data_IF_482992972003
#
_entry.id   IF_482992972003
#
_cell.length_a   1.000
_cell.length_b   1.000
_cell.length_c   1.000
_cell.angle_alpha   90.00
_cell.angle_beta   90.00
_cell.angle_gamma   90.00
#
_symmetry.space_group_name_H-M   'P 1'
#
loop_
_entity.id
_entity.type
_entity.pdbx_description
1 polymer ?
#
# COMPACT_ATOMS: atom_id res chain seq x y z
N UNK A 1 -69.83 -6.01 -34.78
CA UNK A 1 -69.44 -6.21 -33.97
C UNK A 1 -68.96 -7.96 -33.73
N UNK A 2 -67.47 -7.65 -33.47
CA UNK A 2 -66.18 -8.88 -32.81
C UNK A 2 -65.58 -8.39 -32.48
N UNK A 3 -64.28 -8.35 -31.15
CA UNK A 3 -63.44 -7.52 -30.70
C UNK A 3 -62.44 -8.93 -30.75
N UNK A 4 -61.21 -8.44 -30.61
CA UNK A 4 -59.59 -8.84 -30.24
C UNK A 4 -58.86 -9.66 -30.80
N UNK A 5 -57.47 -9.43 -30.60
CA UNK A 5 -56.76 -8.55 -30.17
C UNK A 5 -55.39 -9.15 -30.70
N UNK A 6 -54.63 -8.26 -31.35
CA UNK A 6 -53.41 -8.39 -31.86
C UNK A 6 -52.48 -8.67 -30.22
N UNK A 7 -51.77 -9.97 -30.26
CA UNK A 7 -51.60 -10.36 -28.78
C UNK A 7 -49.00 -9.97 -29.80
N UNK A 8 -48.99 -8.39 -28.78
CA UNK A 8 -47.75 -8.39 -29.27
C UNK A 8 -47.12 -8.67 -28.01
N UNK A 9 -45.99 -9.77 -28.56
CA UNK A 9 -44.60 -10.17 -27.91
C UNK A 9 -44.18 -8.83 -27.00
N UNK A 10 -44.57 -8.60 -26.01
CA UNK A 10 -43.48 -7.46 -25.10
C UNK A 10 -42.57 -8.54 -23.98
N UNK A 11 -41.31 -8.67 -25.19
CA UNK A 11 -39.87 -8.96 -24.72
C UNK A 11 -39.33 -8.03 -23.63
N UNK A 12 -39.67 -8.14 -22.19
CA UNK A 12 -38.91 -6.74 -21.22
C UNK A 12 -37.68 -7.24 -21.15
N UNK A 13 -37.00 -6.54 -21.83
CA UNK A 13 -35.19 -6.52 -21.52
C UNK A 13 -35.17 -5.94 -19.71
N UNK A 14 -35.11 -6.48 -18.94
CA UNK A 14 -34.13 -5.95 -17.86
C UNK A 14 -33.18 -5.48 -17.86
N UNK A 15 -32.65 -4.42 -18.72
CA UNK A 15 -31.10 -4.07 -17.96
C UNK A 15 -30.78 -4.03 -16.25
N UNK A 16 -30.46 -5.20 -16.22
CA UNK A 16 -29.70 -5.22 -14.70
C UNK A 16 -28.34 -4.07 -14.49
N UNK A 17 -28.46 -3.09 -14.58
CA UNK A 17 -27.79 -1.85 -14.18
C UNK A 17 -26.69 -2.53 -12.43
N UNK A 18 -25.39 -3.23 -13.20
CA UNK A 18 -24.31 -3.53 -12.03
C UNK A 18 -23.65 -2.42 -11.81
N UNK A 19 -24.44 -1.95 -10.66
CA UNK A 19 -23.45 -0.50 -10.04
C UNK A 19 -22.06 -1.14 -9.87
N UNK A 20 -21.11 -0.84 -10.57
CA UNK A 20 -19.41 -1.47 -9.93
C UNK A 20 -19.31 -0.55 -8.75
N UNK A 21 -19.65 -1.21 -7.87
CA UNK A 21 -18.68 -0.42 -6.30
C UNK A 21 -17.52 -1.04 -6.21
N UNK A 22 -17.00 0.08 -6.69
CA UNK A 22 -15.19 0.26 -6.12
C UNK A 22 -15.13 -0.42 -4.89
N UNK A 23 -14.43 -1.72 -4.60
CA UNK A 23 -13.96 -2.36 -3.30
C UNK A 23 -12.89 -1.18 -2.96
N UNK A 24 -13.29 0.12 -1.97
CA UNK A 24 -12.51 0.65 -1.41
C UNK A 24 -11.22 0.01 -0.43
N UNK A 25 -10.36 -0.94 -0.39
CA UNK A 25 -9.38 -1.19 -0.06
C UNK A 25 -8.42 -0.38 0.62
N UNK A 26 -8.97 -0.01 1.92
CA UNK A 26 -7.92 0.99 3.30
C UNK A 26 -7.40 -0.12 4.03
N UNK A 27 -6.01 0.02 3.36
CA UNK A 27 -4.96 -0.81 3.71
C UNK A 27 -4.18 -0.01 4.07
N UNK A 28 -3.83 -0.01 6.22
CA UNK A 28 -3.23 0.72 6.82
C UNK A 28 -2.37 -0.55 7.68
N UNK A 29 -1.10 -0.04 7.52
CA UNK A 29 0.05 -0.80 8.04
C UNK A 29 1.69 0.17 8.60
N UNK A 30 1.93 -0.26 9.96
CA UNK A 30 2.97 0.90 10.39
C UNK A 30 3.76 -0.62 10.53
N UNK A 31 5.45 -0.19 11.03
CA UNK A 31 6.45 -0.91 10.83
C UNK A 31 6.16 -0.59 13.02
N UNK A 32 6.72 -1.74 13.59
CA UNK A 32 6.59 -2.00 14.95
C UNK A 32 7.76 -1.98 15.84
N UNK A 33 9.10 -2.49 15.04
CA UNK A 33 10.28 -2.75 15.32
C UNK A 33 10.87 -2.64 14.12
N UNK A 34 12.61 -1.58 14.49
CA UNK A 34 12.46 -0.90 15.35
C UNK A 34 11.54 -0.06 15.55
N UNK A 35 10.89 0.31 16.84
CA UNK A 35 10.02 1.20 17.21
C UNK A 35 10.40 3.05 16.62
N UNK A 36 9.25 3.04 15.10
CA UNK A 36 10.21 4.67 15.05
C UNK A 36 8.94 5.78 15.81
N UNK A 37 9.81 6.66 15.92
CA UNK A 37 9.20 8.15 16.87
C UNK A 37 8.16 8.40 15.88
N UNK A 38 7.36 9.25 16.02
CA UNK A 38 5.96 9.85 15.45
C UNK A 38 5.81 11.26 15.69
N UNK A 39 5.42 11.96 14.49
CA UNK A 39 5.00 13.47 14.69
C UNK A 39 3.89 13.87 15.21
N UNK A 40 3.16 12.62 15.34
CA UNK A 40 1.50 12.82 16.13
C UNK A 40 1.03 11.37 17.39
N UNK A 41 0.70 11.91 18.20
CA UNK A 41 0.13 10.94 18.90
C UNK A 41 -1.27 10.38 18.26
N UNK A 42 -1.64 10.51 17.94
CA UNK A 42 -2.92 10.19 17.19
C UNK A 42 -3.08 8.90 16.39
N UNK A 43 -3.77 8.00 17.16
CA UNK A 43 -2.97 6.56 16.30
C UNK A 43 -4.07 6.37 15.08
N UNK A 44 -4.99 6.87 14.61
CA UNK A 44 -5.72 7.28 13.06
C UNK A 44 -4.84 7.66 12.35
N UNK A 45 -4.24 8.64 12.65
CA UNK A 45 -3.49 9.30 11.93
C UNK A 45 -1.80 8.82 12.21
N UNK A 46 -1.27 7.98 12.67
CA UNK A 46 -0.18 7.26 12.06
C UNK A 46 0.14 5.80 11.49
N UNK A 47 -1.83 5.43 11.60
CA UNK A 47 -1.62 4.82 10.53
C UNK A 47 -1.65 4.76 9.31
N UNK A 48 -2.56 5.96 8.99
CA UNK A 48 -3.07 6.20 7.77
C UNK A 48 -1.67 5.89 6.50
N UNK A 49 -2.07 6.00 5.38
CA UNK A 49 -1.07 5.64 4.07
C UNK A 49 -0.06 7.01 3.71
N UNK A 50 0.67 7.01 3.03
CA UNK A 50 0.97 8.25 2.65
C UNK A 50 0.17 8.65 1.67
N UNK A 51 -0.30 8.10 0.90
CA UNK A 51 -1.80 8.61 -0.36
C UNK A 51 -2.33 7.08 -0.37
N UNK A 52 -3.88 7.83 -0.87
CA UNK A 52 -4.63 6.75 -1.52
C UNK A 52 -4.57 7.01 -2.75
N UNK A 53 -3.70 6.53 -3.32
CA UNK A 53 -3.67 6.51 -4.75
C UNK A 53 -4.77 6.80 -5.88
N UNK A 54 -5.34 6.01 -5.91
CA UNK A 54 -7.04 6.10 -6.39
C UNK A 54 -8.02 7.51 -6.26
N UNK A 55 -7.54 7.92 -5.43
CA UNK A 55 -7.92 9.60 -5.32
C UNK A 55 -7.03 10.42 -5.85
N UNK A 56 -6.14 10.48 -6.33
CA UNK A 56 -4.56 11.31 -7.28
C UNK A 56 -4.88 10.35 -8.97
N UNK A 57 -6.09 9.63 -8.82
CA UNK A 57 -5.83 9.23 -10.74
C UNK A 57 -5.22 8.18 -10.94
N UNK A 58 -4.92 7.63 -9.88
CA UNK A 58 -4.29 6.23 -10.08
C UNK A 58 -5.52 4.94 -10.32
N UNK A 59 -5.43 4.27 -11.49
CA UNK A 59 -6.14 3.16 -11.52
C UNK A 59 -5.77 1.74 -10.68
N UNK A 60 -6.62 1.54 -9.63
CA UNK A 60 -5.80 0.43 -8.91
C UNK A 60 -6.32 -0.64 -9.46
N UNK A 61 -5.16 -1.67 -9.57
CA UNK A 61 -5.13 -2.99 -9.92
C UNK A 61 -4.58 -3.98 -9.26
N UNK A 62 -5.14 -5.06 -9.29
CA UNK A 62 -4.81 -6.44 -8.33
C UNK A 62 -3.36 -6.69 -8.69
N UNK A 63 -2.83 -6.55 -9.68
CA UNK A 63 -1.25 -6.59 -9.92
C UNK A 63 -0.52 -5.53 -10.46
N UNK A 64 -0.72 -4.08 -9.40
CA UNK A 64 0.07 -3.89 -8.83
C UNK A 64 1.81 -3.66 -9.16
N UNK A 65 2.08 -5.03 -9.32
CA UNK A 65 3.47 -4.90 -9.98
C UNK A 65 3.74 -5.49 -11.17
N UNK A 66 3.06 -5.96 -11.93
CA UNK A 66 2.80 -5.76 -13.38
C UNK A 66 2.78 -4.74 -13.77
N UNK A 67 1.70 -3.96 -13.44
CA UNK A 67 1.24 -2.28 -13.99
C UNK A 67 2.89 -1.55 -13.61
N UNK A 68 3.60 -1.36 -12.80
CA UNK A 68 4.95 -0.47 -12.27
C UNK A 68 5.84 -0.75 -13.56
N UNK A 69 5.66 -2.27 -13.57
CA UNK A 69 6.99 -2.73 -14.49
C UNK A 69 6.21 -2.07 -15.86
N UNK A 70 5.01 -2.16 -16.89
CA UNK A 70 4.70 -1.85 -17.76
C UNK A 70 4.68 0.07 -18.02
N UNK A 71 4.77 0.19 -16.66
CA UNK A 71 4.82 2.03 -16.98
C UNK A 71 5.95 2.16 -16.37
N UNK A 72 7.30 1.52 -16.35
CA UNK A 72 8.72 1.83 -16.61
C UNK A 72 9.03 1.97 -15.35
N UNK A 73 8.23 1.60 -14.11
CA UNK A 73 8.77 1.78 -12.46
C UNK A 73 9.47 0.27 -12.68
N UNK A 74 10.70 0.51 -11.80
CA UNK A 74 11.77 -0.34 -11.25
C UNK A 74 11.88 -1.17 -10.26
N UNK A 75 11.04 -0.29 -9.29
CA UNK A 75 10.62 -0.95 -7.50
C UNK A 75 9.46 0.24 -7.48
N UNK A 76 9.04 -0.71 -6.38
CA UNK A 76 7.72 0.09 -5.31
C UNK A 76 8.35 1.64 -4.67
N UNK A 77 9.84 1.52 -4.30
CA UNK A 77 10.33 2.90 -3.83
C UNK A 77 10.43 3.82 -5.37
N UNK A 78 10.76 3.38 -6.22
CA UNK A 78 10.88 3.73 -8.01
C UNK A 78 9.74 4.63 -7.91
N UNK A 79 8.93 3.47 -8.48
CA UNK A 79 7.31 4.14 -7.94
C UNK A 79 6.76 5.66 -7.05
N UNK A 80 7.42 5.53 -6.30
CA UNK A 80 7.02 6.47 -5.10
C UNK A 80 7.42 7.31 -5.22
N UNK A 81 9.07 7.57 -5.68
CA UNK A 81 10.07 8.70 -5.85
C UNK A 81 9.77 9.79 -6.60
N UNK A 82 9.34 8.85 -7.99
CA UNK A 82 9.03 9.41 -9.47
C UNK A 82 7.99 9.30 -9.64
N UNK A 83 6.59 9.01 -9.34
CA UNK A 83 5.09 9.11 -9.74
C UNK A 83 4.68 10.24 -8.99
N UNK A 84 5.13 11.25 -8.42
CA UNK A 84 4.75 12.09 -7.55
C UNK A 84 3.08 12.61 -7.83
N UNK A 85 2.28 12.21 -6.32
CA UNK A 85 1.32 12.71 -6.00
C UNK A 85 1.38 13.17 -4.68
N UNK A 86 0.15 14.47 -4.00
CA UNK A 86 0.09 15.07 -2.97
C UNK A 86 0.43 13.50 -2.10
N UNK A 87 0.52 14.22 -1.09
CA UNK A 87 0.54 12.87 0.27
C UNK A 87 -0.38 13.66 1.23
N UNK A 88 -0.72 12.90 1.98
CA UNK A 88 -1.87 12.86 3.34
C UNK A 88 -1.29 13.95 4.19
N UNK A 89 -2.40 14.99 4.44
CA UNK A 89 -1.96 16.26 5.29
C UNK A 89 -0.88 16.13 6.40
N UNK A 90 0.09 16.36 6.39
CA UNK A 90 1.29 15.96 8.00
C UNK A 90 2.26 15.35 7.42
N UNK A 91 1.70 14.22 6.20
CA UNK A 91 2.89 13.67 5.92
C UNK A 91 3.96 13.95 5.88
N UNK A 92 5.48 13.35 6.09
CA UNK A 92 6.26 14.03 5.43
C UNK A 92 6.42 13.04 3.87
N UNK A 93 7.16 12.94 2.45
CA UNK A 93 6.93 12.12 1.50
C UNK A 93 8.22 11.25 1.94
N UNK A 94 9.13 10.92 2.58
CA UNK A 94 10.35 10.03 2.76
C UNK A 94 9.90 9.39 4.27
N UNK A 95 9.19 10.18 4.86
CA UNK A 95 9.10 9.54 5.99
C UNK A 95 7.79 9.01 6.88
N UNK A 96 6.66 9.58 6.48
CA UNK A 96 5.03 9.63 6.62
C UNK A 96 4.74 9.82 7.49
N UNK A 97 4.69 9.80 8.68
CA UNK A 97 3.95 10.38 9.88
C UNK A 97 5.17 10.11 10.97
N UNK A 98 5.89 9.41 10.36
CA UNK A 98 7.30 9.14 11.53
C UNK A 98 7.94 10.33 11.65
N UNK A 99 8.81 10.73 12.75
CA UNK A 99 9.58 12.32 13.06
C UNK A 99 11.18 11.92 12.40
N UNK A 100 11.27 12.64 11.14
CA UNK A 100 12.83 12.47 10.31
C UNK A 100 13.58 13.01 11.25
N UNK A 101 13.59 13.78 12.30
CA UNK A 101 14.66 13.76 13.37
C UNK A 101 14.65 12.92 14.53
N UNK A 102 13.87 12.02 14.63
CA UNK A 102 14.08 11.26 15.40
C UNK A 102 15.21 10.12 16.06
N UNK A 103 15.40 10.36 17.41
CA UNK A 103 16.66 9.46 17.74
C UNK A 103 16.82 8.03 17.35
N UNK A 104 17.71 7.57 16.41
CA UNK A 104 18.12 6.46 15.85
C UNK A 104 17.69 5.40 16.65
N UNK A 105 17.05 3.86 16.36
CA UNK A 105 16.94 3.16 17.23
C UNK A 105 17.78 2.04 17.09
N UNK A 106 18.46 1.35 17.79
CA UNK A 106 19.33 0.22 18.03
C UNK A 106 18.90 -0.77 16.64
N UNK A 107 19.88 -1.04 16.10
CA UNK A 107 19.38 -2.52 15.24
C UNK A 107 18.90 -3.53 16.04
N UNK A 108 17.68 -4.21 15.70
CA UNK A 108 17.06 -5.33 17.20
C UNK A 108 17.53 -6.48 16.68
N UNK A 109 18.12 -7.37 17.97
CA UNK A 109 18.51 -8.48 18.48
C UNK A 109 17.71 -10.00 17.25
N UNK A 110 18.60 -10.56 16.63
CA UNK A 110 18.57 -10.91 15.64
C UNK A 110 18.06 -11.02 14.53
N UNK A 111 18.20 -9.40 14.07
CA UNK A 111 17.57 -9.13 12.99
C UNK A 111 16.65 -8.58 12.84
N UNK A 112 15.63 -8.57 13.70
CA UNK A 112 14.06 -8.77 13.44
C UNK A 112 13.65 -7.11 13.00
N UNK A 113 12.67 -7.45 12.47
CA UNK A 113 11.43 -6.80 11.97
C UNK A 113 9.99 -7.17 12.33
N UNK A 114 9.30 -5.87 12.80
CA UNK A 114 7.90 -5.96 12.74
C UNK A 114 7.26 -5.08 12.26
N UNK A 115 6.13 -5.42 11.87
CA UNK A 115 5.17 -4.58 11.61
C UNK A 115 3.94 -5.28 11.94
N UNK A 116 2.09 -4.54 11.71
CA UNK A 116 1.03 -4.94 11.83
C UNK A 116 0.78 -6.07 10.93
N UNK A 117 1.45 -6.55 9.95
CA UNK A 117 1.28 -7.89 8.92
C UNK A 117 0.72 -7.31 7.83
N UNK A 118 0.52 -8.10 6.82
CA UNK A 118 0.30 -7.84 5.20
C UNK A 118 -1.45 -7.94 4.99
N UNK A 119 -2.71 -7.78 5.44
CA UNK A 119 -3.59 -8.33 5.32
C UNK A 119 -4.54 -8.11 3.69
N UNK A 120 -3.70 -7.36 2.89
CA UNK A 120 -4.26 -7.15 1.76
C UNK A 120 -3.01 -7.82 0.57
N UNK A 121 -3.66 -8.32 -0.75
CA UNK A 121 -2.28 -8.40 -1.53
C UNK A 121 -1.65 -6.75 -2.09
N UNK A 122 -0.54 -7.58 -2.73
CA UNK A 122 0.28 -6.40 -3.04
C UNK A 122 2.04 -6.16 -2.45
N UNK A 123 2.36 -5.24 -3.42
CA UNK A 123 3.73 -5.55 -3.17
C UNK A 123 4.23 -5.07 -2.27
N UNK A 124 5.84 -5.28 -1.54
CA UNK A 124 6.45 -4.19 -0.50
C UNK A 124 8.02 -4.64 -0.77
N UNK A 125 8.78 -3.66 -0.05
CA UNK A 125 9.71 -3.33 -0.20
C UNK A 125 10.10 -2.86 1.51
N UNK A 126 11.28 -3.26 1.91
CA UNK A 126 12.38 -3.09 3.05
C UNK A 126 13.38 -2.15 2.61
N UNK A 127 13.68 -1.14 2.85
CA UNK A 127 15.21 -0.68 2.27
C UNK A 127 16.05 -0.01 3.14
N UNK A 128 17.26 -0.25 3.36
CA UNK A 128 18.12 0.22 4.56
C UNK A 128 19.25 1.62 3.62
N UNK A 129 19.02 2.79 3.85
CA UNK A 129 19.41 3.89 2.78
C UNK A 129 19.29 3.13 1.47
N UNK A 130 19.69 3.02 0.62
CA UNK A 130 20.09 2.65 -0.62
C UNK A 130 19.97 1.00 -1.42
N UNK A 131 20.18 0.57 -0.15
CA UNK A 131 19.92 -1.00 -0.30
C UNK A 131 19.12 -1.71 -0.21
N UNK A 132 18.24 -2.35 -1.10
CA UNK A 132 16.70 -2.72 -0.62
C UNK A 132 16.96 -4.30 0.05
N UNK A 133 16.33 -4.47 1.29
CA UNK A 133 16.73 -5.87 2.16
C UNK A 133 15.88 -6.88 2.32
N UNK A 134 14.90 -6.78 1.71
CA UNK A 134 13.31 -7.05 2.02
C UNK A 134 12.69 -6.87 0.68
N UNK A 135 11.85 -7.98 -0.77
CA UNK A 135 10.71 -7.30 -1.41
C UNK A 135 10.19 -8.86 -0.94
N UNK A 136 8.47 -8.21 -2.08
CA UNK A 136 7.74 -9.16 -2.41
C UNK A 136 6.65 -8.96 -3.61
N UNK A 137 6.98 -9.62 -4.69
CA UNK A 137 5.17 -8.92 -5.20
C UNK A 137 4.36 -8.90 -4.63
N UNK A 138 3.86 -10.37 -4.09
CA UNK A 138 2.63 -10.02 -2.80
C UNK A 138 2.98 -10.29 -1.46
N UNK A 139 3.41 -9.58 -0.69
CA UNK A 139 3.13 -9.45 0.75
C UNK A 139 2.76 -10.53 1.44
N UNK A 140 1.28 -10.10 1.52
CA UNK A 140 0.50 -11.17 1.99
C UNK A 140 0.64 -12.43 2.25
N UNK A 141 0.90 -12.62 0.93
CA UNK A 141 0.95 -14.32 0.68
C UNK A 141 2.67 -14.66 1.13
N UNK A 142 3.98 -14.03 1.05
CA UNK A 142 5.19 -14.42 1.02
C UNK A 142 5.39 -14.45 2.02
N UNK A 143 4.78 -13.16 3.24
CA UNK A 143 4.82 -13.07 4.99
C UNK A 143 3.21 -12.77 5.36
N UNK A 144 3.45 -14.18 5.95
CA UNK A 144 1.31 -14.52 6.25
C UNK A 144 1.64 -13.55 7.78
N UNK A 145 2.99 -13.53 8.13
CA UNK A 145 3.09 -13.02 9.88
C UNK A 145 3.56 -11.42 9.83
N UNK A 146 3.87 -11.30 11.50
CA UNK A 146 4.31 -9.88 11.55
C UNK A 146 5.50 -9.83 11.63
N UNK A 147 6.52 -10.62 12.04
CA UNK A 147 7.93 -11.07 11.99
C UNK A 147 8.49 -11.12 11.20
N UNK A 148 9.73 -10.69 10.59
CA UNK A 148 10.56 -10.72 9.80
C UNK A 148 12.14 -10.41 9.94
N UNK A 149 13.14 -11.25 9.20
CA UNK A 149 14.39 -11.07 9.36
C UNK A 149 15.01 -10.02 8.05
N UNK A 150 15.21 -9.00 8.45
CA UNK A 150 15.95 -8.01 7.79
C UNK A 150 17.68 -8.19 7.92
N UNK A 151 18.25 -8.20 6.69
CA UNK A 151 19.44 -8.18 6.99
C UNK A 151 20.10 -6.88 7.14
N UNK A 152 20.84 -6.19 8.13
CA UNK A 152 20.91 -4.79 8.35
C UNK A 152 22.35 -4.83 8.42
N UNK A 153 23.29 -5.91 7.56
CA UNK A 153 24.83 -5.71 7.02
C UNK A 153 25.08 -4.48 6.12
N UNK A 154 24.45 -4.03 5.62
CA UNK A 154 24.30 -2.75 5.04
C UNK A 154 24.62 -1.32 5.58
N UNK A 155 23.94 -1.54 6.78
CA UNK A 155 23.55 -0.29 7.84
C UNK A 155 25.31 -0.23 8.68
N UNK A 156 26.22 0.67 7.97
CA UNK A 156 27.09 1.05 8.38
C UNK A 156 27.18 2.08 9.16
N UNK A 157 26.57 2.37 10.20
CA UNK A 157 26.43 2.94 11.18
C UNK A 157 25.15 3.55 11.50
N UNK A 158 24.73 5.14 11.52
CA UNK A 158 22.87 5.40 11.15
C UNK A 158 22.75 4.70 9.70
N UNK A 159 21.23 3.94 9.73
CA UNK A 159 20.58 4.19 8.63
C UNK A 159 19.19 4.36 8.64
N UNK A 160 18.86 5.08 7.44
CA UNK A 160 17.21 4.96 7.68
C UNK A 160 16.99 3.31 6.96
N UNK A 161 15.40 3.40 7.59
CA UNK A 161 14.67 2.27 7.23
C UNK A 161 13.59 2.53 6.29
#
# INVERSE_FOLDING_TARGET
MVYSLLSTLGVAATLSSMALLALTVDAHQIVLLPEPQWTTNDKETKYNPLAFLENEGFTTQEDFTAWRKENGYKSLRDFLDNAKYPVTDGADFKCGFTDPKGTPQPIPAGNAMRSTGYTHDGPCEVWLDDTMVLDGDNCHEKFPGKDYTVDYSSCKGTCTL
#
